data_IF_110023048552
#
_entry.id   IF_110023048552
#
_cell.length_a   1.000
_cell.length_b   1.000
_cell.length_c   1.000
_cell.angle_alpha   90.00
_cell.angle_beta   90.00
_cell.angle_gamma   90.00
#
_symmetry.space_group_name_H-M   'P 1'
#
loop_
_entity.id
_entity.type
_entity.pdbx_description
1 polymer ?
#
# COMPACT_ATOMS: atom_id res chain seq x y z
N UNK A 1 -4.63 4.78 -3.57
CA UNK A 1 -4.24 3.82 -2.64
C UNK A 1 -3.00 2.76 -3.21
N UNK A 2 -3.10 1.99 -4.33
CA UNK A 2 -1.69 1.48 -5.20
C UNK A 2 -0.33 2.05 -4.85
N UNK A 3 -0.04 3.72 -5.26
CA UNK A 3 0.63 4.57 -5.62
C UNK A 3 1.43 4.06 -3.88
N UNK A 4 0.44 3.98 -3.34
CA UNK A 4 1.20 4.65 -1.50
C UNK A 4 1.84 3.63 -0.83
N UNK A 5 1.04 1.91 -1.39
CA UNK A 5 1.35 0.83 -0.70
C UNK A 5 2.95 0.43 -2.18
N UNK A 6 2.74 0.46 -3.14
CA UNK A 6 4.09 0.56 -4.02
C UNK A 6 5.41 1.45 -3.72
N UNK A 7 4.67 2.73 -3.07
CA UNK A 7 5.96 3.43 -2.19
C UNK A 7 6.93 2.98 -0.97
N UNK A 8 5.69 2.15 -0.19
CA UNK A 8 5.80 1.91 1.01
C UNK A 8 7.23 0.71 0.66
N UNK A 9 6.76 -0.17 -0.31
CA UNK A 9 7.20 -1.79 -0.21
C UNK A 9 8.38 -0.92 -0.99
N UNK A 10 9.19 0.15 -2.31
CA UNK A 10 9.58 0.49 -2.36
C UNK A 10 10.94 1.00 -0.99
N UNK A 11 10.36 1.87 -0.27
CA UNK A 11 11.07 2.13 1.34
C UNK A 11 11.86 0.80 1.87
N UNK A 12 11.29 -0.09 1.80
CA UNK A 12 11.36 -0.80 2.82
C UNK A 12 12.25 -2.26 1.40
N UNK A 13 12.49 -2.05 0.26
CA UNK A 13 13.58 -2.62 -0.26
C UNK A 13 14.61 -1.71 -0.33
N UNK A 14 14.60 -0.10 -0.24
CA UNK A 14 15.86 0.59 -0.08
C UNK A 14 16.35 0.44 1.29
N UNK A 15 15.58 -0.23 2.55
CA UNK A 15 16.10 -0.35 3.53
C UNK A 15 16.78 -1.59 3.85
N UNK A 16 15.95 -2.83 3.20
CA UNK A 16 16.80 -4.37 3.35
C UNK A 16 18.10 -4.42 1.91
N UNK A 17 18.34 -3.35 1.10
CA UNK A 17 18.91 -3.18 0.13
C UNK A 17 18.84 -4.76 -1.35
N UNK A 18 17.72 -4.05 -1.37
CA UNK A 18 16.72 -5.41 -2.28
C UNK A 18 16.41 -4.73 -3.12
N UNK A 19 17.29 -5.47 -4.30
CA UNK A 19 16.77 -5.42 -5.73
C UNK A 19 15.53 -5.84 -6.63
N UNK A 20 14.94 -5.35 -7.10
CA UNK A 20 13.79 -5.85 -8.14
C UNK A 20 14.35 -7.16 -8.44
N UNK A 21 15.74 -7.73 -8.70
CA UNK A 21 16.05 -8.34 -9.64
C UNK A 21 16.25 -9.80 -8.28
N UNK A 22 17.33 -9.35 -6.96
CA UNK A 22 16.52 -10.32 -5.67
C UNK A 22 15.02 -10.66 -5.56
N UNK A 23 14.08 -9.24 -5.81
CA UNK A 23 12.83 -9.73 -5.21
C UNK A 23 12.47 -10.92 -6.27
N UNK A 24 12.39 -10.36 -7.55
CA UNK A 24 11.96 -11.75 -8.25
C UNK A 24 12.02 -12.83 -8.06
N UNK A 25 13.74 -13.26 -7.88
CA UNK A 25 14.09 -14.84 -7.04
C UNK A 25 13.47 -14.97 -6.01
N UNK A 26 13.24 -14.70 -4.84
CA UNK A 26 12.48 -14.13 -3.96
C UNK A 26 10.92 -14.88 -3.64
N UNK A 27 10.49 -14.28 -4.82
CA UNK A 27 9.13 -14.35 -4.97
C UNK A 27 8.43 -15.17 -6.08
N UNK A 28 9.19 -15.48 -6.98
CA UNK A 28 8.74 -15.89 -8.20
C UNK A 28 8.44 -14.97 -9.14
N UNK A 29 8.09 -13.89 -8.62
CA UNK A 29 6.95 -12.82 -9.80
C UNK A 29 8.50 -12.24 -10.53
N UNK A 30 8.05 -12.75 -12.03
CA UNK A 30 9.17 -12.65 -13.35
C UNK A 30 9.78 -10.92 -13.01
N UNK A 31 10.84 -10.83 -13.48
CA UNK A 31 11.26 -9.45 -12.98
C UNK A 31 10.94 -8.43 -13.38
N UNK A 32 10.26 -8.59 -14.90
CA UNK A 32 9.37 -7.84 -15.90
C UNK A 32 8.76 -7.36 -15.45
N UNK A 33 7.41 -7.49 -14.42
CA UNK A 33 6.55 -7.30 -13.66
C UNK A 33 6.71 -6.51 -12.59
N UNK A 34 7.61 -7.08 -12.14
CA UNK A 34 8.07 -6.05 -10.96
C UNK A 34 8.66 -4.75 -11.20
N UNK A 35 9.62 -4.59 -12.23
CA UNK A 35 9.86 -3.30 -13.02
C UNK A 35 8.25 -2.45 -13.54
N UNK A 36 7.57 -2.80 -14.10
CA UNK A 36 6.00 -2.59 -14.05
C UNK A 36 5.59 -1.83 -13.23
N UNK A 37 5.60 -2.99 -12.12
CA UNK A 37 5.18 -1.94 -10.40
C UNK A 37 5.97 -1.31 -10.02
N UNK A 38 7.29 -1.05 -10.18
CA UNK A 38 8.21 -0.40 -9.50
C UNK A 38 8.44 0.84 -9.94
N UNK A 39 8.58 0.81 -11.62
CA UNK A 39 9.24 1.53 -12.10
C UNK A 39 8.12 2.60 -12.81
N UNK A 40 6.75 1.53 -13.78
CA UNK A 40 5.98 2.38 -14.28
C UNK A 40 4.51 2.57 -13.94
N UNK A 41 4.58 2.27 -12.56
CA UNK A 41 3.70 2.75 -11.82
C UNK A 41 2.46 1.31 -11.85
N UNK A 42 2.59 0.35 -12.52
CA UNK A 42 1.54 -0.22 -12.95
C UNK A 42 0.84 -1.02 -11.73
N UNK A 43 -0.50 -1.46 -11.73
CA UNK A 43 -1.34 -2.08 -10.81
C UNK A 43 -0.69 -3.24 -10.04
N UNK A 44 -0.37 -2.87 -8.93
CA UNK A 44 -0.27 -4.60 -8.10
C UNK A 44 -1.44 -5.15 -8.03
N UNK A 45 -1.38 -6.24 -7.95
CA UNK A 45 -2.69 -7.27 -8.11
C UNK A 45 -2.73 -7.59 -6.24
N UNK A 46 -3.17 -8.22 -5.65
CA UNK A 46 -3.61 -8.59 -4.08
C UNK A 46 -2.48 -9.73 -4.08
N UNK A 47 -2.43 -10.82 -4.84
CA UNK A 47 -2.00 -11.86 -4.72
C UNK A 47 0.25 -11.55 -4.68
N UNK A 48 -0.04 -10.78 -5.71
CA UNK A 48 1.38 -10.42 -5.96
C UNK A 48 1.74 -9.62 -4.62
N UNK A 49 0.79 -8.14 -4.28
CA UNK A 49 1.00 -7.46 -2.81
C UNK A 49 1.66 -8.57 -1.46
N UNK A 50 0.81 -10.00 -1.51
CA UNK A 50 0.84 -10.88 -0.44
C UNK A 50 2.66 -11.62 -0.77
N UNK A 51 2.83 -11.72 -1.78
CA UNK A 51 4.27 -12.11 -2.10
C UNK A 51 5.29 -11.00 -1.76
N UNK A 52 4.87 -10.24 -2.60
CA UNK A 52 5.79 -8.98 -1.85
C UNK A 52 6.20 -8.80 -0.21
N UNK A 53 5.23 -8.61 0.34
CA UNK A 53 5.18 -8.63 1.88
C UNK A 53 5.48 -9.49 2.38
N UNK A 54 5.21 -10.86 1.99
CA UNK A 54 6.27 -12.11 2.65
C UNK A 54 7.91 -12.09 2.08
N UNK A 55 8.23 -11.97 1.22
CA UNK A 55 9.61 -11.92 0.80
C UNK A 55 9.95 -10.98 1.40
N UNK A 56 9.71 -9.38 2.12
CA UNK A 56 9.74 -8.17 3.03
C UNK A 56 10.02 -8.58 3.92
N UNK A 57 9.34 -9.56 4.75
CA UNK A 57 9.14 -9.76 6.03
C UNK A 57 8.41 -8.63 6.83
N UNK A 58 7.50 -8.07 5.53
CA UNK A 58 6.42 -6.86 5.93
C UNK A 58 5.90 -7.58 6.83
N UNK A 59 5.58 -7.09 8.38
CA UNK A 59 4.58 -7.44 9.26
C UNK A 59 2.78 -7.07 8.93
N UNK A 60 2.31 -7.59 9.32
CA UNK A 60 0.36 -7.64 9.28
C UNK A 60 0.41 -6.28 9.56
N UNK A 61 0.82 -5.81 10.72
CA UNK A 61 0.48 -4.26 11.69
C UNK A 61 1.03 -3.45 10.82
N UNK A 62 2.20 -3.31 9.98
CA UNK A 62 2.75 -2.19 9.03
C UNK A 62 1.92 -1.81 8.06
N UNK A 63 1.74 -2.90 6.90
CA UNK A 63 0.61 -2.89 6.49
C UNK A 63 -0.99 -2.63 6.88
N UNK A 64 -1.31 -2.41 8.16
CA UNK A 64 -2.60 -2.42 8.32
C UNK A 64 -2.70 -0.87 8.56
N UNK A 65 -1.70 -0.11 9.38
CA UNK A 65 -1.25 1.18 9.30
C UNK A 65 -1.66 2.39 8.39
N UNK A 66 -1.01 1.30 7.11
CA UNK A 66 -1.03 2.51 6.03
C UNK A 66 -2.51 2.02 5.44
N UNK A 67 -3.31 0.97 5.82
CA UNK A 67 -4.50 1.11 4.89
C UNK A 67 -5.53 2.25 5.75
N UNK A 68 -5.22 2.14 7.45
CA UNK A 68 -5.92 2.66 8.33
C UNK A 68 -5.72 4.42 8.23
N UNK A 69 -4.33 4.63 7.79
CA UNK A 69 -4.17 6.37 7.24
C UNK A 69 -4.23 6.71 6.37
N UNK A 70 -4.81 5.80 5.05
CA UNK A 70 -6.17 5.80 3.91
C UNK A 70 -7.69 6.03 4.23
N UNK A 71 -7.95 5.79 5.33
CA UNK A 71 -9.53 6.02 5.85
C UNK A 71 -9.44 6.91 6.69
N UNK A 72 -8.77 7.66 6.58
CA UNK A 72 -9.27 9.01 7.40
C UNK A 72 -10.23 10.12 5.87
N UNK A 73 -11.39 9.07 5.78
CA UNK A 73 -11.87 10.22 5.24
C UNK A 73 -13.11 10.74 6.44
N UNK A 74 -13.08 12.04 6.36
CA UNK A 74 -13.55 13.07 7.30
C UNK A 74 -14.40 11.98 8.20
N UNK A 75 -13.92 12.50 9.82
CA UNK A 75 -14.55 12.01 10.63
C UNK A 75 -15.86 13.10 10.74
N UNK A 76 -17.04 13.01 10.51
CA UNK A 76 -17.67 13.64 10.44
C UNK A 76 -17.78 13.59 11.98
N UNK A 77 -17.51 15.11 12.44
CA UNK A 77 -17.60 15.54 13.55
C UNK A 77 -19.20 15.60 13.93
N UNK A 78 -19.59 15.01 15.27
CA UNK A 78 -20.80 15.22 15.41
C UNK A 78 -21.65 16.40 15.62
N UNK A 79 -21.18 17.30 15.71
CA UNK A 79 -21.74 18.59 14.98
C UNK A 79 -22.48 19.16 13.41
N UNK A 80 -21.93 17.86 12.46
CA UNK A 80 -23.17 17.70 11.44
C UNK A 80 -24.30 17.48 11.78
N UNK A 81 -24.71 16.80 12.43
CA UNK A 81 -26.01 16.19 12.71
C UNK A 81 -26.69 17.59 13.28
N UNK A 82 -26.64 18.92 14.02
CA UNK A 82 -27.56 19.44 13.82
C UNK A 82 -27.79 20.85 13.04
N UNK A 83 -27.46 20.78 11.56
CA UNK A 83 -28.03 21.38 10.67
C UNK A 83 -29.28 21.03 10.27
N UNK A 84 -30.34 20.66 10.86
CA UNK A 84 -31.60 20.13 10.59
C UNK A 84 -32.67 20.73 11.58
N UNK A 85 -33.41 21.74 10.68
CA UNK A 85 -34.72 22.82 11.15
C UNK A 85 -34.16 23.76 11.94
N UNK A 86 -34.49 25.12 11.27
CA UNK A 86 -34.70 26.03 10.91
C UNK A 86 -35.66 26.46 10.31
N UNK A 87 -37.24 26.19 10.18
CA UNK A 87 -38.35 26.43 9.56
C UNK A 87 -38.40 28.19 9.56
N UNK A 88 -38.12 28.67 8.59
CA UNK A 88 -38.83 30.25 8.47
C UNK A 88 -40.26 30.44 7.36
#
# INVERSE_FOLDING_TARGET
MNKRIIQFLEDIMSKKDISCASLAQLTGIAYRRLLMVFVWREALSGSELLCICRALEVKQNELMGLLDSGSQGKKITEDDRNRGYEWQ
#
